data_IF_360637270205
#
_entry.id   IF_360637270205
#
_cell.length_a   1.000
_cell.length_b   1.000
_cell.length_c   1.000
_cell.angle_alpha   90.00
_cell.angle_beta   90.00
_cell.angle_gamma   90.00
#
_symmetry.space_group_name_H-M   'P 1'
#
loop_
_entity.id
_entity.type
_entity.pdbx_description
1 polymer ?
#
# COMPACT_ATOMS: atom_id res chain seq x y z
N UNK A 1 -0.23 -1.39 0.65
CA UNK A 1 -0.57 0.00 0.17
C UNK A 1 0.21 0.25 -1.28
N UNK A 2 -0.48 0.17 -2.36
CA UNK A 2 0.55 0.26 -3.61
C UNK A 2 -0.13 0.77 -4.43
N UNK A 3 0.46 2.06 -5.14
CA UNK A 3 -0.14 2.79 -6.29
C UNK A 3 0.02 2.10 -7.34
N UNK A 4 -1.06 1.89 -8.66
CA UNK A 4 -0.99 1.75 -9.62
C UNK A 4 -1.06 2.60 -10.70
N UNK A 5 -0.77 3.93 -10.26
CA UNK A 5 -0.75 4.29 -11.45
C UNK A 5 0.22 5.99 -10.99
N UNK A 6 1.32 5.48 -10.00
CA UNK A 6 2.40 6.28 -9.88
C UNK A 6 3.41 5.63 -8.91
N UNK A 7 4.83 6.32 -8.37
CA UNK A 7 5.69 5.65 -7.39
C UNK A 7 5.62 5.48 -6.60
N UNK A 8 5.89 4.90 -5.70
CA UNK A 8 5.48 5.00 -4.07
C UNK A 8 6.60 3.96 -3.47
N UNK A 9 6.48 4.33 -2.03
CA UNK A 9 7.76 3.76 -1.36
C UNK A 9 6.37 2.83 -0.48
N UNK A 10 7.11 1.32 -0.69
CA UNK A 10 6.41 0.54 0.05
C UNK A 10 6.36 0.20 1.77
N UNK A 11 5.61 -0.37 2.54
CA UNK A 11 5.67 -0.36 3.95
C UNK A 11 7.28 -0.64 4.51
N UNK A 12 8.55 -1.02 3.90
CA UNK A 12 9.56 -1.07 4.00
C UNK A 12 10.34 0.02 3.72
N UNK A 13 9.78 1.20 3.10
CA UNK A 13 10.26 2.28 2.91
C UNK A 13 10.59 2.37 1.32
N UNK A 14 11.03 1.23 0.61
CA UNK A 14 11.62 0.80 -0.94
C UNK A 14 10.70 1.30 -1.76
N UNK A 15 11.53 1.94 -2.46
CA UNK A 15 10.75 2.81 -3.94
C UNK A 15 10.43 1.74 -4.86
N UNK A 16 9.45 1.89 -5.32
CA UNK A 16 8.71 0.63 -6.70
C UNK A 16 7.86 1.69 -6.99
N UNK A 17 7.95 1.03 -8.72
CA UNK A 17 7.24 1.23 -9.72
C UNK A 17 5.52 0.81 -9.65
N UNK A 18 4.60 0.82 -10.72
CA UNK A 18 3.62 0.43 -10.76
C UNK A 18 3.53 -1.03 -11.08
N UNK A 19 2.94 -2.23 -10.51
CA UNK A 19 3.29 -3.25 -10.62
C UNK A 19 4.73 -4.20 -10.26
N UNK A 20 5.17 -3.62 -9.35
CA UNK A 20 6.27 -4.01 -8.80
C UNK A 20 5.81 -4.81 -7.61
N UNK A 21 6.49 -5.81 -7.13
CA UNK A 21 6.21 -6.23 -6.15
C UNK A 21 6.28 -5.53 -4.69
N UNK A 22 5.92 -5.60 -3.75
CA UNK A 22 5.74 -4.84 -2.67
C UNK A 22 5.96 -5.35 -1.19
N UNK A 23 6.32 -4.49 0.01
CA UNK A 23 6.61 -5.17 1.21
C UNK A 23 4.73 -4.21 1.63
N UNK A 24 4.38 -5.19 2.20
CA UNK A 24 3.16 -5.07 2.84
C UNK A 24 3.32 -4.75 4.37
N UNK A 25 2.41 -4.64 5.22
CA UNK A 25 2.28 -3.52 6.73
C UNK A 25 2.78 -4.16 7.92
N UNK A 26 2.81 -5.92 7.35
CA UNK A 26 3.73 -6.84 8.13
C UNK A 26 4.99 -7.28 7.39
N UNK A 27 5.64 -6.67 6.31
CA UNK A 27 6.96 -6.60 6.19
C UNK A 27 6.76 -8.12 4.77
N UNK A 28 5.82 -8.87 4.77
CA UNK A 28 5.56 -9.48 3.49
C UNK A 28 5.68 -9.24 1.97
N UNK A 29 6.45 -9.76 1.28
CA UNK A 29 6.53 -9.45 0.34
C UNK A 29 5.55 -9.43 -0.38
N UNK A 30 4.66 -9.34 -1.81
CA UNK A 30 3.55 -9.58 -2.25
C UNK A 30 3.69 -9.22 -3.94
N UNK A 31 3.12 -9.74 -4.42
CA UNK A 31 2.81 -9.32 -5.97
C UNK A 31 1.08 -8.51 -5.61
N UNK A 32 0.99 -7.41 -6.98
CA UNK A 32 0.12 -6.80 -6.99
C UNK A 32 -0.99 -7.43 -7.49
N UNK A 33 -2.06 -6.75 -6.72
CA UNK A 33 -3.69 -8.36 -6.36
C UNK A 33 -3.45 -9.34 -5.55
N UNK A 34 -2.61 -9.74 -4.91
CA UNK A 34 -2.93 -10.26 -3.41
C UNK A 34 -2.98 -9.94 -2.35
N UNK A 35 -3.78 -10.51 -1.65
CA UNK A 35 -4.46 -10.26 -0.17
C UNK A 35 -2.83 -9.70 0.47
N UNK A 36 -2.93 -8.87 1.33
CA UNK A 36 -1.97 -8.17 1.81
C UNK A 36 -2.04 -7.77 3.59
N UNK A 37 -1.22 -7.46 4.27
CA UNK A 37 -1.63 -6.33 5.63
C UNK A 37 -1.88 -4.86 5.37
N UNK A 38 -2.70 -4.47 5.98
CA UNK A 38 -2.77 -3.30 5.86
C UNK A 38 -1.17 -2.43 6.80
N UNK A 39 -1.54 -1.29 6.84
CA UNK A 39 -0.64 -0.47 8.23
C UNK A 39 -0.93 -0.94 9.30
N UNK A 40 -2.11 -1.36 9.93
CA UNK A 40 -2.96 -1.11 11.09
C UNK A 40 -2.55 -2.99 11.24
N UNK A 41 -2.32 -3.92 10.39
CA UNK A 41 -2.11 -5.06 10.59
C UNK A 41 -3.25 -5.70 10.35
N UNK A 42 -4.37 -5.37 9.41
CA UNK A 42 -5.22 -5.80 9.20
C UNK A 42 -5.33 -6.67 7.78
N UNK A 43 -5.11 -8.02 7.72
CA UNK A 43 -6.16 -8.56 6.48
C UNK A 43 -7.24 -8.28 5.33
N UNK A 44 -6.28 -7.52 4.20
CA UNK A 44 -7.10 -6.88 3.11
C UNK A 44 -7.20 -8.06 2.10
N UNK A 45 -8.36 -8.25 1.06
CA UNK A 45 -7.99 -8.25 -0.47
C UNK A 45 -8.07 -7.02 -1.17
N UNK A 46 -7.16 -6.91 -2.46
CA UNK A 46 -6.73 -5.61 -2.91
C UNK A 46 -8.49 -4.54 -3.60
N UNK A 47 -9.46 -4.98 -3.17
CA UNK A 47 -10.42 -4.34 -3.31
C UNK A 47 -11.19 -3.80 -2.13
N UNK A 48 -10.51 -4.12 -0.91
CA UNK A 48 -11.15 -4.13 0.61
C UNK A 48 -10.67 -2.28 0.87
N UNK A 49 -11.58 -1.33 1.81
CA UNK A 49 -10.80 -0.72 2.43
C UNK A 49 -9.61 -0.76 2.86
N UNK A 50 -8.87 0.19 3.65
CA UNK A 50 -7.74 -0.28 4.02
C UNK A 50 -6.65 1.64 5.08
N UNK A 51 -5.73 0.69 5.86
CA UNK A 51 -5.46 1.96 6.98
C UNK A 51 -4.03 2.36 5.67
N UNK A 52 -4.02 3.69 6.02
CA UNK A 52 -2.55 4.06 5.10
C UNK A 52 -1.45 4.17 6.34
N UNK A 53 -0.64 4.71 5.75
CA UNK A 53 0.43 4.85 6.97
C UNK A 53 0.14 5.77 7.99
N UNK A 54 -0.82 6.35 7.70
CA UNK A 54 -0.95 7.50 8.68
C UNK A 54 -2.03 7.23 9.15
N UNK A 55 -2.82 5.76 9.60
CA UNK A 55 -3.59 5.23 10.49
C UNK A 55 -5.09 5.76 9.82
N UNK A 56 -5.57 6.20 8.20
CA UNK A 56 -6.77 6.91 7.74
C UNK A 56 -7.10 5.54 6.84
N UNK A 57 -8.40 5.75 6.79
CA UNK A 57 -8.79 4.53 6.03
C UNK A 57 -8.82 5.01 5.03
N UNK A 58 -9.17 4.24 3.77
CA UNK A 58 -8.99 4.85 1.80
C UNK A 58 -9.74 3.69 1.40
N UNK A 59 -10.43 3.92 0.16
CA UNK A 59 -10.23 3.19 -0.39
C UNK A 59 -9.71 2.85 -1.93
N UNK A 60 -9.51 1.61 -2.57
CA UNK A 60 -8.98 1.39 -3.56
C UNK A 60 -8.76 2.39 -4.53
N UNK A 61 -7.98 2.82 -5.27
CA UNK A 61 -7.83 4.07 -6.06
C UNK A 61 -7.48 5.68 -5.61
N UNK A 62 -7.90 5.91 -3.88
CA UNK A 62 -8.00 6.93 -3.28
C UNK A 62 -6.28 7.67 -3.16
N UNK A 63 -6.43 8.64 -3.27
CA UNK A 63 -5.22 8.97 -2.45
C UNK A 63 -4.99 8.48 -1.50
N UNK A 64 -3.57 7.99 -1.12
CA UNK A 64 -3.14 7.61 0.50
C UNK A 64 -1.81 8.08 0.40
N UNK A 65 -0.98 8.28 2.11
CA UNK A 65 -0.14 8.62 2.26
C UNK A 65 0.71 6.86 2.45
N UNK A 66 1.90 6.79 1.18
CA UNK A 66 2.88 6.15 1.25
C UNK A 66 3.69 5.65 2.37
N UNK A 67 4.36 4.54 2.38
CA UNK A 67 5.66 3.95 3.91
C UNK A 67 6.50 5.00 4.12
N UNK A 68 7.04 6.25 3.39
CA UNK A 68 7.54 7.39 4.11
C UNK A 68 6.79 8.42 4.26
N UNK A 69 5.60 8.61 4.01
CA UNK A 69 4.53 9.14 4.64
C UNK A 69 3.91 10.07 2.84
N UNK A 70 4.33 10.36 2.22
CA UNK A 70 4.33 11.10 1.15
C UNK A 70 2.86 10.70 0.08
N UNK A 71 2.22 11.95 -0.24
CA UNK A 71 0.95 11.87 -0.44
C UNK A 71 0.59 10.84 -1.82
N UNK A 72 0.14 10.31 -2.06
CA UNK A 72 0.29 9.26 -3.86
C UNK A 72 -1.40 8.97 -4.09
N UNK A 73 -1.67 8.78 -5.91
CA UNK A 73 -2.52 8.23 -6.15
C UNK A 73 -2.21 6.55 -5.89
N UNK A 74 -3.76 6.22 -5.74
CA UNK A 74 -3.70 4.56 -5.68
C UNK A 74 -3.68 4.16 -7.33
#
# INVERSE_FOLDING_TARGET
>A
MYSTSEHYYDANGEYRSPGDHFYDGQGNLRAPGENYYDYEGFYRSPEDMFYDKKGLLRSRGDYFYDGEGYHRKG
#
